data_IF_825592013458
#
_entry.id   IF_825592013458
#
_cell.length_a   1.000
_cell.length_b   1.000
_cell.length_c   1.000
_cell.angle_alpha   90.00
_cell.angle_beta   90.00
_cell.angle_gamma   90.00
#
_symmetry.space_group_name_H-M   'P 1'
#
loop_
_entity.id
_entity.type
_entity.pdbx_description
1 polymer ?
#
# COMPACT_ATOMS: atom_id res chain seq x y z
N UNK A 1 -12.06 -35.96 58.37
CA UNK A 1 -10.96 -35.14 58.14
C UNK A 1 -10.52 -35.60 56.46
N UNK A 2 -11.28 -35.09 56.02
CA UNK A 2 -10.87 -35.20 54.48
C UNK A 2 -9.52 -34.92 54.11
N UNK A 3 -8.65 -35.58 53.60
CA UNK A 3 -7.29 -35.51 53.38
C UNK A 3 -7.45 -35.20 51.71
N UNK A 4 -7.27 -33.87 51.19
CA UNK A 4 -7.68 -33.89 49.79
C UNK A 4 -6.72 -34.37 49.05
N UNK A 5 -6.80 -35.36 48.32
CA UNK A 5 -5.93 -36.09 47.80
C UNK A 5 -5.64 -35.25 46.25
N UNK A 6 -5.27 -33.93 45.63
CA UNK A 6 -5.01 -33.11 44.48
C UNK A 6 -4.16 -34.38 43.44
N UNK A 7 -4.62 -35.36 43.00
CA UNK A 7 -4.35 -35.92 41.80
C UNK A 7 -3.31 -35.24 40.85
N UNK A 8 -2.26 -35.54 40.82
CA UNK A 8 -1.15 -35.03 39.65
C UNK A 8 -1.76 -35.34 38.73
N UNK A 9 -1.98 -34.41 37.65
CA UNK A 9 -2.38 -34.71 36.54
C UNK A 9 -1.38 -34.87 35.41
N UNK A 10 -1.23 -36.33 34.59
CA UNK A 10 -0.91 -36.52 33.94
C UNK A 10 -0.18 -35.24 32.76
N UNK A 11 1.06 -35.59 32.85
CA UNK A 11 1.81 -34.87 31.39
C UNK A 11 1.05 -35.05 30.00
N UNK A 12 0.63 -35.98 29.81
CA UNK A 12 -0.12 -36.19 28.65
C UNK A 12 -1.58 -34.93 28.22
N UNK A 13 -2.11 -35.30 29.53
CA UNK A 13 -3.42 -34.70 29.49
C UNK A 13 -3.43 -33.25 29.47
N UNK A 14 -2.58 -32.27 29.89
CA UNK A 14 -1.91 -31.14 30.38
C UNK A 14 -1.47 -30.67 28.58
N UNK A 15 -0.79 -31.71 27.53
CA UNK A 15 -0.45 -31.48 26.83
C UNK A 15 -1.76 -31.45 25.66
N UNK A 16 -2.35 -32.44 25.78
CA UNK A 16 -3.52 -32.74 24.93
C UNK A 16 -4.76 -31.12 24.99
N UNK A 17 -4.69 -30.84 26.51
CA UNK A 17 -5.04 -29.29 26.53
C UNK A 17 -5.07 -28.43 25.71
N UNK A 18 -3.44 -27.99 26.09
CA UNK A 18 -2.52 -26.94 25.28
C UNK A 18 -3.09 -27.27 23.93
N UNK A 19 -2.56 -28.24 23.54
CA UNK A 19 -2.65 -28.34 22.31
C UNK A 19 -4.07 -27.80 21.56
N UNK A 20 -4.86 -28.04 21.85
CA UNK A 20 -6.66 -27.95 22.15
C UNK A 20 -6.58 -26.33 22.17
N UNK A 21 -6.22 -26.25 22.96
CA UNK A 21 -6.18 -24.33 23.30
C UNK A 21 -5.86 -23.57 22.32
N UNK A 22 -4.48 -23.77 21.72
CA UNK A 22 -3.81 -23.07 20.38
C UNK A 22 -4.79 -23.08 18.99
N UNK A 23 -5.06 -24.43 18.93
CA UNK A 23 -5.97 -24.71 18.05
C UNK A 23 -7.08 -23.70 17.75
N UNK A 24 -7.63 -23.57 18.98
CA UNK A 24 -9.14 -22.87 19.23
C UNK A 24 -9.00 -21.19 19.11
N UNK A 25 -7.77 -20.88 19.54
CA UNK A 25 -7.01 -19.58 19.65
C UNK A 25 -5.84 -19.34 18.04
N UNK A 26 -5.73 -20.37 17.19
CA UNK A 26 -5.80 -19.91 15.19
C UNK A 26 -7.09 -19.69 15.18
N UNK A 27 -7.75 -20.57 15.44
CA UNK A 27 -9.28 -20.26 14.51
C UNK A 27 -9.97 -18.86 15.07
N UNK A 28 -10.35 -18.46 16.07
CA UNK A 28 -10.43 -17.27 16.38
C UNK A 28 -9.79 -16.13 15.53
N UNK A 29 -8.10 -16.29 15.57
CA UNK A 29 -7.32 -15.13 14.46
C UNK A 29 -7.73 -14.91 13.51
N UNK A 30 -7.77 -16.72 12.47
CA UNK A 30 -8.64 -16.47 11.43
C UNK A 30 -9.58 -15.98 11.33
N UNK A 31 -10.62 -16.30 12.06
CA UNK A 31 -12.08 -15.57 11.79
C UNK A 31 -12.43 -14.08 12.30
N UNK A 32 -10.87 -13.53 12.97
CA UNK A 32 -11.46 -12.03 12.74
C UNK A 32 -10.67 -11.76 11.55
N UNK A 33 -9.27 -12.27 11.02
CA UNK A 33 -8.55 -11.79 10.15
C UNK A 33 -9.65 -11.52 8.89
N UNK A 34 -10.54 -13.07 8.87
CA UNK A 34 -11.99 -13.32 7.30
C UNK A 34 -12.57 -11.70 8.09
N UNK A 35 -13.14 -11.39 9.01
CA UNK A 35 -14.47 -10.59 9.29
C UNK A 35 -13.66 -9.56 9.14
N UNK A 36 -12.91 -9.23 9.73
CA UNK A 36 -11.83 -7.88 9.18
C UNK A 36 -11.83 -7.64 7.65
N UNK A 37 -11.76 -8.44 6.80
CA UNK A 37 -11.50 -8.34 5.45
C UNK A 37 -12.78 -8.10 4.62
N UNK A 38 -14.12 -9.50 5.19
CA UNK A 38 -15.62 -8.64 5.03
C UNK A 38 -15.94 -7.72 4.75
N UNK A 39 -16.07 -7.40 5.65
CA UNK A 39 -16.31 -5.67 6.46
C UNK A 39 -15.75 -4.50 5.76
N UNK A 40 -14.63 -4.68 5.50
CA UNK A 40 -14.04 -3.44 4.55
C UNK A 40 -14.12 -3.64 2.82
N UNK A 41 -14.13 -4.83 3.25
CA UNK A 41 -14.91 -5.01 0.96
C UNK A 41 -16.10 -4.31 0.85
N UNK A 42 -17.21 -4.37 2.09
CA UNK A 42 -18.09 -3.46 2.23
C UNK A 42 -17.86 -2.23 2.42
N UNK A 43 -17.08 -1.44 2.85
CA UNK A 43 -16.96 0.01 3.09
C UNK A 43 -15.97 0.67 1.87
N UNK A 44 -15.56 -0.35 1.53
CA UNK A 44 -14.46 -0.14 0.54
C UNK A 44 -15.69 0.20 -1.20
N UNK A 45 -16.03 -0.56 -1.49
CA UNK A 45 -17.22 -0.54 -2.38
C UNK A 45 -18.11 1.12 -2.35
N UNK A 46 -18.53 1.68 -1.14
CA UNK A 46 -19.28 2.67 -0.85
C UNK A 46 -18.31 4.05 -0.93
N UNK A 47 -17.36 4.36 -1.15
CA UNK A 47 -16.62 5.52 -1.17
C UNK A 47 -15.58 5.93 -2.24
N UNK A 48 -14.77 5.04 -3.33
CA UNK A 48 -13.79 5.80 -4.38
C UNK A 48 -14.74 4.73 -6.05
N UNK A 49 -14.86 5.73 -6.88
CA UNK A 49 -15.28 5.15 -7.96
C UNK A 49 -13.75 4.94 -8.81
N UNK A 50 -13.43 4.23 -8.18
CA UNK A 50 -11.76 3.44 -9.05
C UNK A 50 -12.18 2.52 -10.23
N UNK A 51 -11.92 3.31 -11.07
CA UNK A 51 -11.78 2.89 -12.38
C UNK A 51 -10.30 2.27 -12.49
N UNK A 52 -10.31 1.35 -13.76
CA UNK A 52 -8.94 0.72 -13.87
C UNK A 52 -8.34 1.83 -15.27
N UNK A 53 -7.34 2.41 -15.05
CA UNK A 53 -6.52 3.41 -16.27
C UNK A 53 -5.64 2.80 -16.66
N UNK A 54 -4.82 3.13 -17.72
CA UNK A 54 -3.64 2.63 -18.63
C UNK A 54 -2.91 4.74 -18.16
N UNK A 55 -1.93 4.59 -17.25
CA UNK A 55 -1.21 6.01 -17.49
C UNK A 55 0.27 5.69 -18.22
N UNK A 56 0.47 6.72 -19.23
CA UNK A 56 1.47 6.73 -20.00
C UNK A 56 2.43 7.88 -19.56
N UNK A 57 3.79 7.14 -19.18
CA UNK A 57 5.05 8.02 -18.21
C UNK A 57 6.50 8.42 -18.49
N UNK A 58 6.89 8.82 -19.26
CA UNK A 58 8.17 9.61 -19.25
C UNK A 58 9.24 9.84 -18.12
N UNK A 59 10.32 8.90 -17.88
CA UNK A 59 10.99 9.10 -16.82
C UNK A 59 12.48 9.19 -17.07
N UNK A 60 13.52 9.82 -16.46
CA UNK A 60 14.90 9.82 -16.49
C UNK A 60 15.13 8.98 -15.21
N UNK A 61 15.51 7.82 -15.25
CA UNK A 61 16.22 6.48 -14.58
C UNK A 61 17.36 6.98 -14.01
N UNK A 62 17.84 8.07 -13.99
CA UNK A 62 19.57 8.40 -13.40
C UNK A 62 19.45 7.83 -11.87
N UNK A 63 18.23 8.30 -11.12
CA UNK A 63 18.12 8.50 -9.77
C UNK A 63 17.32 7.87 -9.22
N UNK A 64 16.63 6.10 -9.75
CA UNK A 64 15.99 5.35 -9.61
C UNK A 64 16.69 3.63 -9.76
N UNK A 65 16.07 3.08 -9.20
CA UNK A 65 16.95 1.84 -8.82
C UNK A 65 16.01 0.78 -9.56
N UNK A 66 15.31 1.40 -10.78
CA UNK A 66 14.42 1.04 -11.75
C UNK A 66 12.90 1.35 -11.66
N UNK A 67 12.22 0.68 -12.63
CA UNK A 67 10.48 0.72 -11.90
C UNK A 67 9.86 0.28 -11.43
N UNK A 68 10.19 -0.86 -10.92
CA UNK A 68 9.67 -1.88 -10.17
C UNK A 68 9.87 -1.49 -8.53
N UNK A 69 8.85 -1.57 -8.36
CA UNK A 69 8.41 -1.00 -6.89
C UNK A 69 9.42 -2.39 -5.90
N UNK A 70 10.37 -1.67 -4.80
CA UNK A 70 11.26 -2.75 -4.27
C UNK A 70 11.43 -1.91 -2.57
N UNK A 71 9.62 -2.01 -2.30
CA UNK A 71 9.95 -2.16 -0.88
C UNK A 71 9.32 0.13 -0.27
N UNK A 72 8.70 0.00 0.98
CA UNK A 72 9.15 1.89 1.03
C UNK A 72 9.41 2.79 0.90
N UNK A 73 11.14 2.32 0.86
CA UNK A 73 12.37 3.33 1.26
C UNK A 73 12.51 3.35 -0.12
N UNK A 74 12.75 2.25 -1.24
CA UNK A 74 13.28 2.67 -2.22
C UNK A 74 13.12 3.47 -3.10
N UNK A 75 13.97 4.40 -4.02
CA UNK A 75 13.64 5.33 -4.73
C UNK A 75 13.22 4.71 -6.39
N UNK A 76 12.07 4.09 -6.80
CA UNK A 76 11.20 3.53 -7.90
C UNK A 76 10.22 4.35 -8.86
N UNK A 77 10.06 4.12 -9.95
CA UNK A 77 9.19 4.67 -10.54
C UNK A 77 7.93 4.29 -10.14
N UNK A 78 7.72 2.72 -9.98
CA UNK A 78 6.45 2.69 -9.19
C UNK A 78 6.32 3.23 -7.74
N UNK A 79 7.16 3.69 -6.69
CA UNK A 79 6.86 4.05 -5.72
C UNK A 79 7.02 5.16 -5.85
N UNK A 80 7.33 6.36 -6.12
CA UNK A 80 6.98 7.92 -6.56
C UNK A 80 5.71 8.05 -7.15
N UNK A 81 4.97 7.10 -8.09
CA UNK A 81 3.78 7.16 -9.14
C UNK A 81 3.17 7.18 -7.64
N UNK A 82 3.40 5.79 -6.95
CA UNK A 82 2.25 5.46 -5.88
C UNK A 82 2.38 6.29 -4.67
N UNK A 83 3.09 7.22 -4.38
CA UNK A 83 3.17 8.34 -3.33
C UNK A 83 2.42 9.60 -3.97
N UNK A 84 2.71 9.29 -4.72
CA UNK A 84 2.02 10.73 -5.76
C UNK A 84 0.30 10.51 -6.18
N UNK A 85 -0.04 9.30 -6.41
CA UNK A 85 -1.02 8.62 -6.61
C UNK A 85 -2.05 8.89 -4.67
N UNK A 86 -1.45 8.38 -4.11
CA UNK A 86 -2.01 8.68 -2.62
C UNK A 86 -1.79 10.21 -2.46
N UNK A 87 -1.02 10.70 -2.53
CA UNK A 87 -1.00 12.48 -2.29
C UNK A 87 -1.96 13.40 -2.52
N UNK A 88 -2.55 13.16 -3.85
CA UNK A 88 -3.76 13.61 -4.86
C UNK A 88 -5.06 12.79 -4.22
N UNK A 89 -5.33 11.96 -3.35
CA UNK A 89 -6.01 10.87 -2.87
C UNK A 89 -6.91 10.22 -4.46
N UNK A 90 -6.39 9.87 -5.51
CA UNK A 90 -6.18 9.18 -6.74
C UNK A 90 -6.55 7.63 -6.11
N UNK A 91 -5.40 7.08 -5.31
CA UNK A 91 -6.14 6.20 -4.77
C UNK A 91 -6.00 6.25 -2.85
N UNK A 92 -6.29 5.03 -2.15
CA UNK A 92 -6.28 5.32 -0.38
C UNK A 92 -5.43 3.89 -0.30
N UNK A 93 -4.58 4.15 0.91
CA UNK A 93 -3.64 3.42 1.58
C UNK A 93 -4.76 2.58 2.22
N UNK A 94 -4.61 1.46 2.18
CA UNK A 94 -5.06 0.04 2.82
C UNK A 94 -4.82 0.11 3.90
N UNK A 95 -5.35 -0.17 5.33
CA UNK A 95 -4.80 0.49 6.92
C UNK A 95 -3.81 -0.84 6.88
N UNK A 96 -3.98 -1.84 6.34
CA UNK A 96 -4.02 -3.34 6.59
C UNK A 96 -2.81 -3.88 5.49
N UNK A 97 -2.41 -3.71 4.46
CA UNK A 97 -1.30 -3.33 3.90
C UNK A 97 -0.04 -2.94 4.14
N UNK A 98 0.90 -3.87 4.25
CA UNK A 98 2.01 -2.82 4.58
C UNK A 98 2.79 -2.46 3.30
N UNK A 99 2.23 -2.64 2.17
CA UNK A 99 3.35 -2.88 1.13
C UNK A 99 2.58 -1.70 -0.08
N UNK A 100 3.73 -1.09 -0.23
CA UNK A 100 3.26 -0.49 -1.80
C UNK A 100 3.33 -1.30 -3.12
N UNK A 101 2.33 -1.58 -3.45
CA UNK A 101 1.67 -2.52 -4.41
C UNK A 101 0.29 -1.89 -5.15
N UNK A 102 -0.13 -0.95 -5.66
CA UNK A 102 -0.96 -0.30 -6.08
C UNK A 102 -1.06 -0.75 -7.66
N UNK A 103 0.22 -1.01 -8.24
CA UNK A 103 0.39 -0.84 -9.65
C UNK A 103 0.01 -2.28 -10.12
N UNK A 104 -1.05 -2.67 -11.09
CA UNK A 104 -1.19 -4.41 -11.52
C UNK A 104 -0.61 -4.73 -12.44
N UNK A 105 0.09 -3.51 -13.40
CA UNK A 105 0.54 -4.37 -14.82
C UNK A 105 1.07 -3.10 -15.04
N UNK A 106 2.62 -3.48 -15.69
CA UNK A 106 3.56 -2.20 -16.30
C UNK A 106 3.66 -2.76 -18.00
N UNK A 107 3.97 -1.93 -19.47
CA UNK A 107 4.66 -2.65 -20.87
C UNK A 107 5.70 -3.60 -20.03
N UNK A 108 7.04 -2.33 -19.55
CA UNK A 108 8.22 -2.67 -19.58
C UNK A 108 8.57 -2.61 -17.94
N UNK A 109 9.46 -3.48 -17.93
CA UNK A 109 10.44 -3.55 -16.40
C UNK A 109 11.75 -3.23 -17.20
N UNK A 110 12.35 -2.03 -16.54
CA UNK A 110 13.69 -1.40 -16.89
C UNK A 110 14.18 -1.76 -15.43
N UNK A 111 15.47 -1.64 -15.59
CA UNK A 111 17.00 -2.03 -14.69
C UNK A 111 17.20 -0.77 -14.06
N UNK A 112 17.96 -0.26 -13.05
CA UNK A 112 18.51 0.57 -12.91
C UNK A 112 19.08 1.86 -13.83
N UNK A 113 18.56 2.91 -13.42
CA UNK A 113 19.37 3.56 -14.48
C UNK A 113 18.72 4.08 -15.71
N UNK A 114 17.84 3.25 -16.05
CA UNK A 114 17.36 3.19 -17.68
C UNK A 114 16.33 4.09 -17.37
N UNK A 115 15.94 5.29 -18.70
CA UNK A 115 15.40 5.99 -19.20
C UNK A 115 14.34 5.78 -19.54
N UNK A 116 13.04 5.84 -19.83
CA UNK A 116 12.00 5.61 -20.54
C UNK A 116 11.07 6.94 -20.88
N UNK A 117 10.61 6.92 -22.45
CA UNK A 117 9.83 8.20 -23.07
C UNK A 117 8.58 7.93 -22.46
N UNK A 118 7.85 6.41 -23.03
CA UNK A 118 6.88 5.91 -22.88
C UNK A 118 6.36 4.73 -22.52
N UNK A 119 6.93 4.32 -21.09
CA UNK A 119 6.07 3.09 -20.57
C UNK A 119 4.61 3.21 -19.88
N UNK A 120 4.02 2.35 -19.75
CA UNK A 120 2.55 2.15 -19.61
C UNK A 120 2.45 1.29 -18.13
N UNK A 121 2.40 2.15 -17.38
CA UNK A 121 1.37 1.19 -16.12
C UNK A 121 0.28 1.13 -15.83
N UNK A 122 -0.38 0.72 -15.26
CA UNK A 122 -1.48 0.45 -14.48
C UNK A 122 -2.40 0.41 -13.96
N UNK A 123 -3.16 1.28 -13.02
CA UNK A 123 -3.37 1.25 -11.83
C UNK A 123 -5.15 1.27 -11.83
N UNK A 124 -5.89 1.20 -10.42
CA UNK A 124 -7.12 1.85 -10.47
C UNK A 124 -7.07 2.92 -9.66
N UNK A 125 -7.82 4.09 -10.17
CA UNK A 125 -7.52 5.54 -10.48
C UNK A 125 -8.74 6.12 -9.52
N UNK A 126 -8.88 6.90 -8.78
CA UNK A 126 -10.50 7.78 -9.00
C UNK A 126 -9.73 9.02 -9.74
N UNK A 127 -10.56 9.43 -11.42
CA UNK A 127 -9.91 10.53 -11.66
C UNK A 127 -10.77 11.94 -11.46
N UNK A 128 -11.86 11.67 -10.19
CA UNK A 128 -12.86 12.77 -9.71
C UNK A 128 -12.23 12.83 -8.75
N UNK A 129 -10.43 12.62 -8.18
CA UNK A 129 -10.08 12.87 -7.31
C UNK A 129 -9.62 14.52 -7.25
N UNK A 130 -9.64 15.55 -7.78
CA UNK A 130 -9.60 16.49 -8.10
C UNK A 130 -10.20 17.65 -7.37
N UNK A 131 -10.90 17.50 -6.41
CA UNK A 131 -11.40 18.08 -5.16
C UNK A 131 -10.10 18.39 -4.03
N UNK A 132 -8.98 18.95 -4.61
CA UNK A 132 -8.12 19.56 -4.04
C UNK A 132 -8.65 21.19 -3.30
N UNK A 133 -8.92 21.23 -2.59
CA UNK A 133 -9.01 22.90 -1.73
C UNK A 133 -8.37 23.42 -2.10
N UNK A 134 -8.00 24.17 -2.93
CA UNK A 134 -6.93 24.95 -3.07
C UNK A 134 -6.16 25.66 -2.55
N UNK A 135 -6.49 26.22 -0.98
CA UNK A 135 -6.06 26.84 0.41
C UNK A 135 -5.03 26.21 1.15
N UNK A 136 -4.44 24.75 0.81
CA UNK A 136 -4.09 24.26 1.77
C UNK A 136 -2.39 24.14 1.04
N UNK A 137 -2.90 23.60 -0.12
CA UNK A 137 -1.15 23.79 -1.08
C UNK A 137 0.10 24.82 -0.89
N UNK A 138 -0.41 25.87 -0.40
CA UNK A 138 0.36 27.18 -0.51
C UNK A 138 0.89 27.59 1.05
N UNK A 139 0.56 26.78 2.04
CA UNK A 139 1.08 26.94 3.03
C UNK A 139 2.31 25.72 3.85
N UNK A 140 2.01 24.45 2.95
CA UNK A 140 2.94 23.73 3.36
C UNK A 140 4.35 23.62 2.72
N UNK A 141 4.48 24.47 1.59
CA UNK A 141 5.55 24.90 0.66
C UNK A 141 6.62 26.06 1.55
N UNK A 142 5.99 26.98 2.46
CA UNK A 142 6.50 28.24 2.97
C UNK A 142 7.40 28.02 3.94
N UNK A 143 6.60 27.10 5.21
CA UNK A 143 7.69 26.74 6.22
C UNK A 143 8.37 25.88 6.41
N UNK A 144 8.87 24.92 5.27
CA UNK A 144 10.37 23.84 5.35
C UNK A 144 11.39 24.46 5.20
N UNK A 145 12.23 25.27 6.32
CA UNK A 145 13.34 25.83 5.88
C UNK A 145 14.20 24.55 6.31
N UNK A 146 13.98 23.60 5.35
CA UNK A 146 15.18 22.27 5.34
C UNK A 146 15.33 22.17 3.99
N UNK A 147 17.01 22.28 3.58
CA UNK A 147 17.69 21.92 2.26
C UNK A 147 17.36 20.90 1.49
N UNK A 148 16.16 20.11 1.47
CA UNK A 148 15.77 19.33 0.91
C UNK A 148 14.62 20.34 -0.75
N UNK A 149 15.69 20.64 -1.63
CA UNK A 149 15.32 21.54 -2.72
C UNK A 149 13.61 20.51 -3.42
N UNK A 150 12.64 20.88 -3.11
CA UNK A 150 11.42 20.73 -3.71
C UNK A 150 11.37 20.15 -5.38
N UNK A 151 11.41 18.74 -4.98
CA UNK A 151 11.17 18.07 -6.35
C UNK A 151 9.64 18.49 -6.59
N UNK A 152 9.52 19.31 -7.21
CA UNK A 152 8.57 19.90 -8.16
C UNK A 152 9.17 20.80 -9.58
N UNK A 153 10.27 20.66 -9.69
CA UNK A 153 11.18 21.19 -10.88
C UNK A 153 12.04 20.33 -11.68
N UNK A 154 12.04 19.24 -11.67
CA UNK A 154 12.98 18.03 -12.52
C UNK A 154 12.55 16.45 -13.27
N UNK A 155 11.13 15.99 -13.13
CA UNK A 155 10.33 15.49 -13.94
C UNK A 155 9.45 15.87 -14.31
N UNK A 156 9.61 15.85 -15.51
CA UNK A 156 8.40 16.22 -16.74
C UNK A 156 7.49 14.91 -16.55
N UNK A 157 6.61 14.51 -15.32
CA UNK A 157 6.01 13.72 -15.37
C UNK A 157 4.63 13.84 -16.76
N UNK A 158 4.86 13.78 -17.59
CA UNK A 158 3.44 14.13 -18.10
C UNK A 158 2.59 12.80 -18.36
N UNK A 159 1.89 13.18 -17.76
CA UNK A 159 0.43 11.97 -17.24
C UNK A 159 -0.27 12.25 -19.24
N UNK A 160 -0.17 11.38 -19.45
CA UNK A 160 -1.48 11.03 -20.72
C UNK A 160 -2.09 9.88 -19.90
N UNK A 161 -3.34 10.03 -19.36
CA UNK A 161 -3.98 8.84 -19.02
C UNK A 161 -5.17 8.87 -20.41
N UNK A 162 -3.98 6.99 -21.22
CA UNK A 162 -5.17 6.56 -22.19
C UNK A 162 -6.36 6.28 -21.15
N UNK A 163 -7.23 6.89 -22.40
CA UNK A 163 -9.17 6.17 -22.02
C UNK A 163 -9.49 4.84 -23.13
#
# INVERSE_FOLDING_TARGET
MENGNKKRLNNYEKNKERIKKLKLERQAIKKKEEEGKEKYENEEKNNLNLKKYALCIGYIGSQYHGCQGQGENCETIENTLERTLLKINAIKKKKFFKNFNFCLSRSARTDQGVHALFNIFVYNVDINCTNMKNEEVHKTVNNSNDDHKTYVGKTFLYFFILI
#
